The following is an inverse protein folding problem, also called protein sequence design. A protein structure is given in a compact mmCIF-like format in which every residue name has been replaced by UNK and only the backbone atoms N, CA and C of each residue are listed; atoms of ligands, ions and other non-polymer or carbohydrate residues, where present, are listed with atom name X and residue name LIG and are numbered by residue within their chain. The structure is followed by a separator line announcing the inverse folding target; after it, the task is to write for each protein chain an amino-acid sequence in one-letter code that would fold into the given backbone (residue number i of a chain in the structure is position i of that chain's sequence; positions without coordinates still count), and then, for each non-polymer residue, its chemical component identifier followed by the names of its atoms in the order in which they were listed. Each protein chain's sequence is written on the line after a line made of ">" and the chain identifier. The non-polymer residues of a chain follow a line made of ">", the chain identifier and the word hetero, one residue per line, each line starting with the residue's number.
data_IF_985326334160
#
_entry.id   IF_985326334160
#
_cell.length_a   1.000
_cell.length_b   1.000
_cell.length_c   1.000
_cell.angle_alpha   90.00
_cell.angle_beta   90.00
_cell.angle_gamma   90.00
#
_symmetry.space_group_name_H-M   'P 1'
#
loop_
_entity.id
_entity.type
_entity.pdbx_description
1 polymer ?
#
# COMPACT_ATOMS: atom_id res chain seq x y z
N UNK A 1 -22.83 0.71 7.51
CA UNK A 1 -22.18 0.68 6.52
C UNK A 1 -20.79 2.10 6.47
N UNK A 2 -19.89 1.28 6.79
CA UNK A 2 -18.91 2.34 6.62
C UNK A 2 -18.44 3.16 5.10
N UNK A 3 -18.79 4.71 5.20
CA UNK A 3 -18.60 5.26 3.79
C UNK A 3 -17.04 5.93 3.89
N UNK A 4 -16.86 5.69 2.67
CA UNK A 4 -15.35 6.15 2.17
C UNK A 4 -14.88 7.41 1.45
N UNK A 5 -14.44 8.37 1.53
CA UNK A 5 -14.79 9.78 0.80
C UNK A 5 -13.03 9.78 0.45
N UNK A 6 -12.86 10.79 -0.74
CA UNK A 6 -11.70 11.30 -0.99
C UNK A 6 -11.40 12.74 0.04
N UNK A 7 -10.48 13.61 -0.18
CA UNK A 7 -9.79 14.64 0.14
C UNK A 7 -10.73 15.28 -0.14
N UNK A 8 -11.55 15.52 -1.44
CA UNK A 8 -12.36 16.67 -2.30
C UNK A 8 -13.88 16.24 -1.54
N UNK A 9 -14.13 15.44 -0.82
CA UNK A 9 -15.69 15.02 -0.25
C UNK A 9 -16.38 14.21 -1.19
N UNK A 10 -15.53 13.69 -2.32
CA UNK A 10 -16.24 12.67 -3.21
C UNK A 10 -16.72 11.11 -2.03
N UNK A 11 -17.83 10.63 -2.52
CA UNK A 11 -17.66 9.00 -1.64
C UNK A 11 -17.39 8.24 -3.09
N UNK A 12 -16.79 6.99 -2.30
CA UNK A 12 -15.92 6.18 -3.37
C UNK A 12 -16.38 4.89 -2.63
N UNK A 13 -16.92 3.54 -3.53
CA UNK A 13 -16.75 2.15 -2.94
C UNK A 13 -15.60 1.84 -2.74
N UNK A 14 -14.97 1.15 -2.13
CA UNK A 14 -13.88 0.79 -2.21
C UNK A 14 -13.68 -1.04 -2.74
N UNK A 15 -14.89 -1.36 -3.07
CA UNK A 15 -15.00 -2.76 -3.60
C UNK A 15 -15.21 -2.89 -4.58
N UNK A 16 -14.86 -1.22 -5.56
CA UNK A 16 -15.01 -1.47 -7.04
C UNK A 16 -12.88 -1.02 -7.15
N UNK A 17 -12.28 -1.06 -6.38
CA UNK A 17 -11.00 -1.16 -6.45
C UNK A 17 -10.56 -2.66 -6.20
N UNK A 18 -9.37 -2.69 -7.69
CA UNK A 18 -9.31 -4.33 -7.13
C UNK A 18 -8.44 -4.62 -6.03
N UNK A 19 -8.10 -5.97 -5.85
CA UNK A 19 -7.28 -6.44 -4.51
C UNK A 19 -5.87 -6.16 -5.10
N UNK A 20 -5.08 -5.46 -4.88
CA UNK A 20 -3.26 -6.38 -5.51
C UNK A 20 -2.95 -7.48 -5.19
N UNK A 21 -2.14 -8.35 -6.16
CA UNK A 21 -2.13 -9.66 -5.57
C UNK A 21 -1.32 -10.15 -4.43
N UNK A 22 -0.58 -8.94 -4.49
CA UNK A 22 0.45 -8.72 -3.31
C UNK A 22 -0.21 -9.06 -2.44
N UNK A 23 -1.37 -8.47 -1.49
CA UNK A 23 -2.12 -8.29 -0.48
C UNK A 23 -2.66 -10.28 0.12
N UNK A 24 -3.03 -10.49 -1.19
CA UNK A 24 -3.41 -12.37 -1.11
C UNK A 24 -2.57 -12.98 -0.39
N UNK A 25 -1.14 -13.07 -0.46
CA UNK A 25 -0.18 -13.70 0.93
C UNK A 25 0.75 -12.29 1.79
N UNK A 26 -0.59 -11.10 2.27
CA UNK A 26 -0.33 -10.86 3.41
C UNK A 26 -1.12 -11.40 4.48
N UNK A 27 -0.28 -11.32 5.73
CA UNK A 27 -0.77 -11.98 7.22
C UNK A 27 -2.24 -11.49 7.51
N UNK A 28 -2.24 -9.96 6.99
CA UNK A 28 -3.24 -8.84 7.19
C UNK A 28 -4.71 -9.29 6.48
N UNK A 29 -4.51 -9.90 5.48
CA UNK A 29 -5.74 -9.72 4.30
C UNK A 29 -7.13 -10.09 4.63
N UNK A 30 -7.04 -10.76 5.62
CA UNK A 30 -9.00 -10.94 5.96
C UNK A 30 -9.14 -10.59 7.46
N UNK A 31 -8.06 -9.78 8.14
CA UNK A 31 -8.27 -9.66 9.36
C UNK A 31 -9.53 -8.23 9.11
N UNK A 32 -10.14 -8.03 9.73
CA UNK A 32 -11.31 -7.12 9.82
C UNK A 32 -10.55 -5.82 11.09
N UNK A 33 -9.94 -6.17 11.42
CA UNK A 33 -9.19 -5.00 12.08
C UNK A 33 -8.56 -3.90 10.95
N UNK A 34 -7.79 -4.25 9.59
CA UNK A 34 -7.29 -3.94 8.58
C UNK A 34 -8.04 -3.31 7.52
N UNK A 35 -9.43 -3.98 7.28
CA UNK A 35 -10.71 -3.30 6.51
C UNK A 35 -10.37 -1.78 6.13
N UNK A 36 -10.48 -1.36 6.77
CA UNK A 36 -10.32 0.41 6.89
C UNK A 36 -9.25 1.01 6.39
N UNK A 37 -7.91 0.57 6.68
CA UNK A 37 -6.89 0.85 6.47
C UNK A 37 -6.18 0.50 5.30
N UNK A 38 -6.65 -0.93 4.94
CA UNK A 38 -6.43 -1.71 3.45
C UNK A 38 -6.92 -0.93 2.61
N UNK A 39 -8.13 -0.71 2.88
CA UNK A 39 -8.82 0.35 1.79
C UNK A 39 -9.07 1.61 1.07
N UNK A 40 -8.32 2.31 2.22
CA UNK A 40 -7.62 3.79 2.27
C UNK A 40 -6.69 3.86 1.68
N UNK A 41 -5.44 2.90 2.30
CA UNK A 41 -4.51 2.63 1.32
C UNK A 41 -4.56 2.38 0.05
N UNK A 42 -5.38 1.14 -0.29
CA UNK A 42 -5.63 1.11 -2.20
C UNK A 42 -6.31 2.14 -2.78
N UNK A 43 -7.03 3.19 -2.16
CA UNK A 43 -7.60 4.09 -2.77
C UNK A 43 -6.73 5.34 -2.97
N UNK A 44 -6.04 5.54 -2.16
CA UNK A 44 -5.00 6.92 -2.01
C UNK A 44 -3.31 6.38 -3.22
N UNK A 45 -3.15 5.19 -3.86
CA UNK A 45 -2.25 4.65 -4.66
C UNK A 45 -2.53 4.95 -5.98
N UNK A 46 -1.67 5.79 -7.13
CA UNK A 46 -1.50 5.92 -8.18
C UNK A 46 -0.42 5.58 -8.60
N UNK A 47 0.77 5.08 -8.15
CA UNK A 47 1.69 4.02 -8.10
C UNK A 47 1.79 2.98 -8.95
N UNK A 48 2.96 3.06 -9.90
CA UNK A 48 2.58 1.62 -10.70
C UNK A 48 2.79 0.44 -10.18
N UNK A 49 3.38 0.35 -8.98
CA UNK A 49 3.31 -0.99 -8.21
C UNK A 49 2.72 -1.03 -6.81
N UNK A 50 2.30 -1.14 -6.45
CA UNK A 50 1.24 -1.12 -5.05
C UNK A 50 2.29 -1.63 -3.90
N UNK A 51 2.21 0.06 -2.93
CA UNK A 51 3.15 0.08 -2.16
C UNK A 51 2.59 -0.33 -0.76
N UNK A 52 3.30 -0.89 0.21
CA UNK A 52 2.22 -1.32 1.68
C UNK A 52 3.26 -1.27 2.53
N UNK A 53 4.00 -0.99 3.19
CA UNK A 53 5.24 -0.47 4.53
C UNK A 53 4.56 -1.33 5.18
N UNK A 54 3.24 -1.72 5.67
CA UNK A 54 2.31 -2.51 6.61
C UNK A 54 2.36 -3.95 6.34
N UNK A 55 3.11 -4.35 5.27
CA UNK A 55 3.14 -5.75 4.52
C UNK A 55 3.53 -6.98 5.23
N UNK A 56 2.99 -8.03 5.74
CA UNK A 56 3.58 -8.92 6.18
C UNK A 56 3.45 -10.65 5.54
N UNK A 57 4.57 -10.89 4.82
CA UNK A 57 4.16 -12.22 4.06
C UNK A 57 3.92 -13.48 4.95
N UNK A 58 2.69 -14.02 4.49
CA UNK A 58 2.28 -15.86 5.27
C UNK A 58 3.36 -16.51 4.87
N UNK A 59 4.42 -16.42 3.97
CA UNK A 59 5.43 -17.11 3.87
C UNK A 59 6.82 -16.93 4.86
N UNK A 60 6.42 -15.90 5.60
CA UNK A 60 8.05 -15.63 6.41
C UNK A 60 8.86 -14.26 6.52
N UNK A 61 9.87 -13.91 7.24
CA UNK A 61 10.09 -12.66 7.23
C UNK A 61 11.09 -12.61 5.94
N UNK A 62 11.76 -13.15 5.78
CA UNK A 62 12.47 -13.34 4.40
C UNK A 62 11.82 -12.77 3.48
N UNK A 63 11.07 -12.98 3.08
CA UNK A 63 9.88 -12.60 1.70
C UNK A 63 9.13 -11.50 2.28
N UNK A 64 9.03 -11.03 3.79
CA UNK A 64 8.46 -9.93 4.23
C UNK A 64 9.46 -8.57 3.65
N UNK A 65 10.75 -9.10 3.91
CA UNK A 65 11.88 -8.11 4.00
C UNK A 65 12.12 -8.14 2.39
N UNK A 66 12.28 -8.86 1.48
CA UNK A 66 12.40 -8.66 0.08
C UNK A 66 11.59 -8.00 -0.87
N UNK A 67 10.20 -7.77 -0.35
CA UNK A 67 8.92 -7.18 -0.60
C UNK A 67 9.30 -6.17 -0.33
N UNK A 68 9.30 -5.31 1.01
CA UNK A 68 9.75 -4.03 1.94
C UNK A 68 10.84 -3.13 0.64
N UNK A 69 12.07 -3.95 0.91
CA UNK A 69 12.91 -3.50 -0.17
C UNK A 69 12.55 -2.84 -1.48
N UNK A 70 12.01 -4.25 -2.08
CA UNK A 70 10.99 -3.65 -3.39
C UNK A 70 10.84 -2.12 -3.68
N UNK A 71 9.56 -1.84 -2.16
CA UNK A 71 9.29 -0.93 -2.52
C UNK A 71 9.65 -0.02 -2.11
N UNK A 72 11.02 -0.11 -1.34
CA UNK A 72 11.61 1.21 -0.67
C UNK A 72 12.57 1.70 -1.90
N UNK A 73 12.79 0.46 -3.03
CA UNK A 73 13.58 0.91 -4.19
C UNK A 73 13.20 1.37 -4.95
N UNK A 74 12.02 1.09 -5.29
CA UNK A 74 10.74 1.92 -6.30
C UNK A 74 10.45 3.76 -5.95
N UNK A 75 10.04 3.75 -4.66
CA UNK A 75 10.09 4.94 -3.75
C UNK A 75 11.49 5.39 -4.29
N UNK A 76 12.15 5.29 -3.79
CA UNK A 76 13.92 5.87 -3.91
C UNK A 76 14.22 6.05 -5.46
N UNK A 77 13.45 5.41 -6.61
CA UNK A 77 14.01 5.85 -7.52
C UNK A 77 13.00 6.94 -8.20
N UNK A 78 11.58 6.92 -7.60
CA UNK A 78 10.76 7.77 -8.29
C UNK A 78 10.72 8.78 -7.98
N UNK A 79 11.04 8.88 -6.38
CA UNK A 79 11.01 10.33 -5.80
C UNK A 79 12.43 10.35 -5.06
N UNK A 80 13.49 9.71 -5.14
CA UNK A 80 14.82 10.32 -4.80
C UNK A 80 14.58 9.49 -3.15
N UNK A 81 16.03 9.71 -3.10
CA UNK A 81 16.20 9.51 -1.37
C UNK A 81 15.48 10.19 -0.20
N UNK A 82 15.20 9.95 0.52
CA UNK A 82 14.08 10.74 1.83
C UNK A 82 15.04 11.31 2.42
N UNK A 83 15.02 12.68 2.37
CA UNK A 83 16.41 13.79 2.75
C UNK A 83 17.69 14.07 1.95
N UNK A 84 17.87 13.18 1.31
CA UNK A 84 18.78 13.93 0.01
C UNK A 84 18.22 15.02 -0.86
N UNK A 85 19.24 15.92 -0.34
CA UNK A 85 18.74 17.58 -0.95
C UNK A 85 18.86 17.64 -2.66
N UNK A 86 17.59 17.44 -3.21
CA UNK A 86 17.83 17.59 -4.57
C UNK A 86 18.65 18.93 -5.03
N UNK A 87 19.74 18.70 -5.62
CA UNK A 87 20.79 19.69 -6.28
C UNK A 87 19.96 20.60 -7.03
N UNK A 88 20.13 21.66 -6.86
CA UNK A 88 19.75 22.85 -7.77
C UNK A 88 21.19 23.16 -8.72
#
# INVERSE_FOLDING_TARGET
>A
MIAYFHDDGIEFNPSLIPKPSQCATCKKNDNPKYEIPCNLTRADQDEDIFICFAYESISGREKTKEVLQEMEDYMNQKYGKHGEKRKR
#
